data_IF_051521829554
#
_entry.id   IF_051521829554
#
_cell.length_a   1.000
_cell.length_b   1.000
_cell.length_c   1.000
_cell.angle_alpha   90.00
_cell.angle_beta   90.00
_cell.angle_gamma   90.00
#
_symmetry.space_group_name_H-M   'P 1'
#
loop_
_entity.id
_entity.type
_entity.pdbx_description
1 polymer ?
#
# COMPACT_ATOMS: atom_id res chain seq x y z
N UNK A 1 3.18 -3.11 -5.76
CA UNK A 1 1.77 -3.29 -5.82
C UNK A 1 1.35 -4.36 -5.39
N UNK A 2 1.74 -6.17 -6.27
CA UNK A 2 1.69 -7.30 -5.63
C UNK A 2 1.60 -7.23 -4.68
N UNK A 3 3.40 -7.01 -4.31
CA UNK A 3 4.09 -7.48 -2.94
C UNK A 3 3.72 -6.57 -2.18
N UNK A 4 3.43 -5.36 -1.87
CA UNK A 4 2.70 -4.73 -0.84
C UNK A 4 1.11 -5.53 -0.58
N UNK A 5 0.76 -5.68 -1.35
CA UNK A 5 -0.79 -6.52 -1.05
C UNK A 5 -0.09 -8.09 -0.28
N UNK A 6 0.78 -8.30 -1.01
CA UNK A 6 1.34 -9.78 -0.16
C UNK A 6 1.93 -9.82 1.54
N UNK A 7 3.06 -8.47 1.20
CA UNK A 7 3.16 -8.05 2.85
C UNK A 7 2.14 -8.10 3.67
N UNK A 8 1.25 -7.06 3.60
CA UNK A 8 0.03 -6.72 4.20
C UNK A 8 -0.90 -7.72 4.70
N UNK A 9 -1.02 -9.20 3.45
CA UNK A 9 -1.91 -9.76 4.01
C UNK A 9 -2.98 -9.73 3.26
N UNK A 10 -3.49 -9.05 2.12
CA UNK A 10 -4.66 -8.44 2.10
C UNK A 10 -4.85 -8.73 0.44
N UNK A 11 -6.19 -8.65 0.09
CA UNK A 11 -6.45 -8.65 -1.81
C UNK A 11 -6.02 -7.29 -2.07
N UNK A 12 -5.76 -7.76 -3.78
CA UNK A 12 -5.98 -6.47 -4.02
C UNK A 12 -6.34 -5.34 -4.18
N UNK A 13 -8.23 -5.85 -4.13
CA UNK A 13 -9.21 -4.82 -4.25
C UNK A 13 -9.25 -3.76 -2.74
N UNK A 14 -8.47 -4.33 -1.66
CA UNK A 14 -8.41 -4.05 -0.35
C UNK A 14 -7.25 -2.68 -0.53
N UNK A 15 -5.97 -3.55 -1.12
CA UNK A 15 -4.93 -2.49 -1.01
C UNK A 15 -5.69 -1.38 -2.01
N UNK A 16 -6.02 -1.36 -3.02
CA UNK A 16 -6.45 -0.71 -4.08
C UNK A 16 -8.16 0.83 -2.82
N UNK A 17 -8.56 -0.16 -1.83
CA UNK A 17 -9.25 0.34 -1.51
C UNK A 17 -8.58 1.85 -0.62
N UNK A 18 -7.65 1.12 0.54
CA UNK A 18 -6.87 1.55 1.64
C UNK A 18 -6.08 2.58 0.17
N UNK A 19 -5.84 2.94 -0.67
CA UNK A 19 -4.89 3.94 -1.22
C UNK A 19 -6.21 4.79 -1.86
N UNK A 20 -6.90 4.56 -2.70
CA UNK A 20 -8.58 5.61 -2.09
C UNK A 20 -8.64 6.73 -1.48
N UNK A 21 -8.85 5.61 -0.28
CA UNK A 21 -8.69 6.27 1.07
C UNK A 21 -8.04 7.05 1.62
N UNK A 22 -6.77 7.16 1.23
CA UNK A 22 -5.28 7.95 1.82
C UNK A 22 -4.78 7.16 2.84
N UNK A 23 -5.28 6.43 3.74
CA UNK A 23 -4.40 5.42 4.03
C UNK A 23 -3.21 4.76 3.66
N UNK A 24 -2.93 4.64 2.42
CA UNK A 24 -1.84 4.12 2.16
C UNK A 24 -1.26 4.90 0.80
N UNK A 25 0.04 5.38 1.17
CA UNK A 25 0.47 6.41 0.18
C UNK A 25 1.64 6.01 -0.67
N UNK A 26 1.14 6.07 -2.09
CA UNK A 26 1.38 5.70 -3.10
C UNK A 26 2.40 6.81 -3.91
N UNK A 27 3.43 6.25 -4.71
CA UNK A 27 4.20 6.97 -5.30
C UNK A 27 4.84 6.57 -7.05
N UNK A 28 4.67 7.40 -7.74
CA UNK A 28 5.01 6.96 -9.33
C UNK A 28 6.82 7.21 -9.60
N UNK A 29 7.60 5.69 -9.52
CA UNK A 29 8.49 6.04 -10.03
C UNK A 29 8.82 5.42 -11.41
N UNK A 30 9.30 5.88 -12.54
CA UNK A 30 9.61 5.32 -13.27
C UNK A 30 8.71 4.65 -14.35
N UNK A 31 7.31 5.15 -14.10
CA UNK A 31 6.41 4.72 -14.66
C UNK A 31 5.42 3.51 -13.75
N UNK A 32 6.04 3.01 -13.26
CA UNK A 32 5.19 2.11 -11.71
C UNK A 32 4.93 2.77 -10.34
N UNK A 33 3.62 2.51 -10.27
CA UNK A 33 3.19 2.82 -9.22
C UNK A 33 3.63 2.17 -8.12
N UNK A 34 4.22 2.73 -6.77
CA UNK A 34 4.83 1.67 -5.83
C UNK A 34 4.14 2.15 -4.69
N UNK A 35 4.79 1.74 -3.45
CA UNK A 35 4.02 1.94 -1.85
C UNK A 35 5.05 2.15 -1.25
N UNK A 36 4.82 3.12 -0.30
CA UNK A 36 6.19 3.28 0.55
C UNK A 36 5.90 2.65 1.66
N UNK A 37 7.18 2.34 1.89
CA UNK A 37 7.84 1.16 3.25
C UNK A 37 6.99 1.71 4.30
N UNK A 38 7.12 3.42 4.81
CA UNK A 38 6.78 4.00 6.27
C UNK A 38 5.38 3.67 5.96
N UNK A 39 4.84 3.81 4.86
CA UNK A 39 2.91 3.79 4.51
C UNK A 39 2.86 2.16 5.38
N UNK A 40 3.70 1.59 5.29
CA UNK A 40 3.07 -0.17 5.23
C UNK A 40 3.26 -0.45 6.47
N UNK A 41 3.95 0.21 6.84
CA UNK A 41 4.52 0.36 8.48
C UNK A 41 3.57 0.78 9.61
N UNK A 42 3.29 2.06 9.35
CA UNK A 42 2.13 2.78 9.79
C UNK A 42 1.04 2.08 10.20
N UNK A 43 0.62 1.65 8.80
CA UNK A 43 -0.85 0.90 8.99
C UNK A 43 -0.65 -0.46 9.55
N UNK A 44 0.27 -0.83 9.71
CA UNK A 44 0.78 -2.25 10.82
C UNK A 44 0.79 -2.20 12.31
N UNK A 45 1.24 -1.02 11.96
CA UNK A 45 1.90 -0.49 13.68
C UNK A 45 0.61 0.47 14.24
N UNK A 46 -0.94 0.59 13.44
CA UNK A 46 -2.03 1.08 14.32
C UNK A 46 -2.48 -0.25 14.56
N UNK A 47 -2.64 -0.93 13.64
CA UNK A 47 -3.17 -2.51 14.61
C UNK A 47 -2.90 -3.26 15.51
#
# INVERSE_FOLDING_TARGET
>A
MADAAKIIGIGKSTLYKLIAEGRLETMHIGGRRLVRRTAIQALLSTM
#
